data_IF_334346620451
#
_entry.id   IF_334346620451
#
_cell.length_a   1.000
_cell.length_b   1.000
_cell.length_c   1.000
_cell.angle_alpha   90.00
_cell.angle_beta   90.00
_cell.angle_gamma   90.00
#
_symmetry.space_group_name_H-M   'P 1'
#
loop_
_entity.id
_entity.type
_entity.pdbx_description
1 polymer ?
#
# COMPACT_ATOMS: atom_id res chain seq x y z
N UNK A 1 -20.59 34.87 -1.05
CA UNK A 1 -21.00 35.41 -2.29
C UNK A 1 -22.30 34.64 -2.22
N UNK A 2 -23.36 35.34 -2.20
CA UNK A 2 -24.65 34.62 -2.67
C UNK A 2 -25.56 35.14 -4.12
N UNK A 3 -25.76 33.67 -4.54
CA UNK A 3 -26.36 33.59 -6.12
C UNK A 3 -27.40 33.06 -6.26
N UNK A 4 -28.35 33.43 -7.22
CA UNK A 4 -29.71 32.67 -7.50
C UNK A 4 -30.24 33.15 -8.80
N UNK A 5 -30.74 31.87 -9.43
CA UNK A 5 -30.94 32.44 -10.91
C UNK A 5 -30.37 33.14 -11.78
N UNK A 6 -28.96 32.89 -11.87
CA UNK A 6 -27.84 33.76 -12.43
C UNK A 6 -27.47 34.82 -11.49
N UNK A 7 -28.54 34.92 -10.85
CA UNK A 7 -28.12 36.76 -10.38
C UNK A 7 -27.27 37.13 -9.03
N UNK A 8 -26.37 37.84 -8.95
CA UNK A 8 -25.74 37.95 -7.56
C UNK A 8 -26.61 38.60 -6.86
N UNK A 9 -27.08 38.03 -5.85
CA UNK A 9 -28.40 38.89 -4.58
C UNK A 9 -27.24 39.39 -3.78
N UNK A 10 -26.18 38.91 -3.18
CA UNK A 10 -25.21 39.61 -1.80
C UNK A 10 -23.68 38.91 -2.13
N UNK A 11 -23.10 39.84 -1.48
CA UNK A 11 -21.35 39.42 -1.39
C UNK A 11 -21.19 40.21 -0.04
N UNK A 12 -19.82 39.73 0.19
CA UNK A 12 -19.11 39.79 1.36
C UNK A 12 -18.78 38.36 2.45
N UNK A 13 -18.19 38.57 3.74
CA UNK A 13 -17.66 37.39 4.20
C UNK A 13 -18.88 36.90 5.11
N UNK A 14 -19.18 35.77 5.63
CA UNK A 14 -20.03 35.22 6.48
C UNK A 14 -20.37 35.91 7.36
N UNK A 15 -19.67 36.36 8.24
CA UNK A 15 -19.92 37.33 9.76
C UNK A 15 -21.22 38.61 9.39
N UNK A 16 -19.96 39.15 8.17
CA UNK A 16 -20.65 40.85 7.05
C UNK A 16 -22.42 40.41 6.77
N UNK A 17 -22.62 39.17 6.12
CA UNK A 17 -23.88 38.30 5.53
C UNK A 17 -24.90 38.21 6.94
N UNK A 18 -23.82 37.51 7.58
CA UNK A 18 -24.62 37.32 9.18
C UNK A 18 -25.49 38.89 9.74
N UNK A 19 -24.38 38.99 9.92
CA UNK A 19 -25.15 40.89 10.31
C UNK A 19 -25.57 41.71 9.96
N UNK A 20 -25.82 41.47 8.52
CA UNK A 20 -26.56 42.81 7.50
C UNK A 20 -27.84 42.04 7.43
N UNK A 21 -27.77 40.80 6.77
CA UNK A 21 -29.27 40.32 6.51
C UNK A 21 -29.93 39.11 7.50
N UNK A 22 -29.07 38.66 8.29
CA UNK A 22 -28.97 37.73 9.11
C UNK A 22 -30.54 37.93 10.26
N UNK A 23 -31.04 37.35 10.24
CA UNK A 23 -32.86 37.68 10.81
C UNK A 23 -33.09 38.08 12.36
N UNK A 24 -31.67 37.16 13.08
CA UNK A 24 -31.76 37.98 14.62
C UNK A 24 -31.28 36.81 14.89
N UNK A 25 -31.16 36.30 16.93
CA UNK A 25 -30.78 35.15 16.78
C UNK A 25 -32.24 34.38 16.98
N UNK A 26 -31.95 33.10 17.30
CA UNK A 26 -33.32 31.87 17.24
C UNK A 26 -33.43 30.72 18.90
N UNK A 27 -34.22 31.45 19.73
CA UNK A 27 -34.10 31.23 20.42
C UNK A 27 -34.82 29.87 21.07
N UNK A 28 -34.33 28.74 20.79
CA UNK A 28 -35.56 27.66 20.89
C UNK A 28 -36.25 27.02 22.36
N UNK A 29 -36.76 26.86 22.79
CA UNK A 29 -37.34 26.79 24.36
C UNK A 29 -38.28 25.94 24.07
N UNK A 30 -37.49 24.58 25.14
CA UNK A 30 -38.39 23.02 25.61
C UNK A 30 -38.51 23.28 26.22
N UNK A 31 -40.21 23.14 26.62
CA UNK A 31 -41.25 23.17 27.84
C UNK A 31 -41.04 21.85 28.21
N UNK A 32 -41.30 21.85 29.67
CA UNK A 32 -41.02 20.59 30.02
C UNK A 32 -42.28 19.81 30.05
N UNK A 33 -42.09 18.42 29.53
CA UNK A 33 -43.66 17.59 29.46
C UNK A 33 -44.02 17.89 31.14
N UNK A 34 -45.21 17.60 31.35
CA UNK A 34 -45.85 17.30 32.57
C UNK A 34 -45.40 16.05 32.64
N UNK A 35 -44.64 15.43 33.51
CA UNK A 35 -44.39 14.12 34.00
C UNK A 35 -45.42 13.84 35.01
N UNK A 36 -46.36 12.91 34.10
CA UNK A 36 -47.39 12.15 34.38
C UNK A 36 -47.11 10.89 34.82
N UNK A 37 -45.95 10.30 35.54
CA UNK A 37 -45.28 9.69 36.37
C UNK A 37 -46.07 8.63 37.33
N UNK A 38 -46.01 7.39 36.98
CA UNK A 38 -47.51 6.77 37.28
C UNK A 38 -47.22 6.53 38.50
N UNK A 39 -48.83 7.31 39.18
CA UNK A 39 -49.53 6.90 39.77
C UNK A 39 -51.12 6.87 39.71
N UNK A 40 -51.20 5.77 39.18
CA UNK A 40 -52.56 5.28 38.71
C UNK A 40 -53.52 4.59 40.43
N UNK A 41 -53.40 5.53 40.52
CA UNK A 41 -54.97 4.70 41.40
C UNK A 41 -56.26 5.89 41.31
N UNK A 42 -56.98 5.39 41.18
CA UNK A 42 -58.60 5.65 40.87
C UNK A 42 -58.58 6.90 41.74
N UNK A 43 -59.86 7.83 41.49
CA UNK A 43 -60.72 8.38 40.72
C UNK A 43 -61.59 9.57 40.68
N UNK A 44 -62.40 9.60 39.91
CA UNK A 44 -63.53 11.09 39.69
C UNK A 44 -63.00 12.36 39.43
N UNK A 45 -62.67 12.24 37.70
CA UNK A 45 -63.57 13.47 37.31
C UNK A 45 -62.84 14.64 36.79
N UNK A 46 -63.14 15.35 35.64
CA UNK A 46 -62.31 16.55 35.63
C UNK A 46 -61.24 16.91 35.39
N UNK A 47 -59.97 16.33 34.73
CA UNK A 47 -59.05 16.62 34.70
C UNK A 47 -58.54 16.90 32.49
N UNK A 48 -59.65 17.74 32.20
CA UNK A 48 -59.53 18.38 30.77
C UNK A 48 -59.95 19.34 31.01
N UNK A 49 -59.22 20.52 31.37
CA UNK A 49 -58.63 21.36 31.24
C UNK A 49 -57.07 22.23 31.48
N UNK A 50 -56.24 21.57 31.77
CA UNK A 50 -55.03 21.94 32.46
C UNK A 50 -54.26 21.67 30.82
N UNK A 51 -54.61 21.81 30.04
CA UNK A 51 -53.42 21.58 28.57
C UNK A 51 -53.70 22.89 27.82
N UNK A 52 -54.45 23.86 28.46
CA UNK A 52 -54.11 25.15 28.24
C UNK A 52 -52.92 26.15 28.87
N UNK A 53 -52.48 27.12 28.23
CA UNK A 53 -51.70 28.18 29.13
C UNK A 53 -50.01 27.86 29.11
N UNK A 54 -49.37 26.32 29.34
CA UNK A 54 -47.88 26.50 29.63
C UNK A 54 -47.29 27.37 28.40
N UNK A 55 -47.53 27.26 27.01
CA UNK A 55 -47.29 27.89 25.87
C UNK A 55 -47.57 29.09 25.70
N UNK A 56 -48.71 30.15 26.37
CA UNK A 56 -49.03 31.46 26.60
C UNK A 56 -48.18 31.75 27.68
N UNK A 57 -47.97 30.83 29.12
CA UNK A 57 -47.63 31.72 29.52
C UNK A 57 -45.45 31.42 29.52
N UNK A 58 -44.99 31.00 28.86
CA UNK A 58 -43.91 30.92 27.96
C UNK A 58 -43.91 32.35 26.94
N UNK A 59 -44.72 32.39 26.08
CA UNK A 59 -44.98 33.34 25.22
C UNK A 59 -45.32 34.76 25.65
N UNK A 60 -46.11 35.18 26.96
CA UNK A 60 -46.08 36.12 27.53
C UNK A 60 -44.75 36.79 28.01
N UNK A 61 -44.25 35.61 29.04
CA UNK A 61 -42.94 35.79 29.84
C UNK A 61 -41.50 36.31 28.81
N UNK A 62 -41.75 35.56 27.83
CA UNK A 62 -40.83 36.39 26.59
C UNK A 62 -40.95 37.36 25.89
N UNK A 63 -41.76 38.04 25.91
CA UNK A 63 -42.80 38.82 25.50
C UNK A 63 -42.64 40.07 26.48
N UNK A 64 -43.14 40.05 27.69
CA UNK A 64 -42.60 40.64 28.82
C UNK A 64 -41.07 41.09 28.74
N UNK A 65 -40.01 40.29 28.76
CA UNK A 65 -38.98 40.38 28.42
C UNK A 65 -38.25 41.02 27.27
N UNK A 66 -38.58 41.22 26.04
CA UNK A 66 -38.24 41.22 25.41
C UNK A 66 -39.53 41.14 24.20
N UNK A 67 -40.35 42.66 23.68
CA UNK A 67 -41.49 42.55 22.88
C UNK A 67 -41.73 42.64 21.64
N UNK A 68 -40.12 42.81 20.87
CA UNK A 68 -39.94 42.38 19.46
C UNK A 68 -39.84 40.66 19.34
N UNK A 69 -40.30 40.10 20.42
CA UNK A 69 -39.68 38.50 20.04
C UNK A 69 -40.59 37.93 19.54
N UNK A 70 -40.52 37.40 18.55
CA UNK A 70 -41.64 36.81 17.58
C UNK A 70 -41.67 35.54 17.51
N UNK A 71 -42.60 34.21 17.92
CA UNK A 71 -42.57 33.15 17.89
C UNK A 71 -42.57 32.90 16.27
N UNK A 72 -41.97 31.89 16.11
CA UNK A 72 -41.52 31.54 14.55
C UNK A 72 -42.12 29.66 13.84
N UNK A 73 -41.95 29.30 14.94
CA UNK A 73 -42.68 27.66 15.04
C UNK A 73 -42.47 27.49 16.56
N UNK A 74 -43.80 26.22 16.36
CA UNK A 74 -43.42 25.17 17.99
C UNK A 74 -43.94 23.55 17.17
N UNK A 75 -43.01 22.72 17.87
CA UNK A 75 -43.13 21.37 17.44
C UNK A 75 -43.31 20.98 18.41
N UNK A 76 -44.85 19.95 19.14
CA UNK A 76 -44.93 19.77 20.49
C UNK A 76 -44.47 20.53 21.98
N UNK A 77 -42.93 20.04 22.34
CA UNK A 77 -42.55 20.82 23.90
C UNK A 77 -41.43 22.01 23.13
N UNK A 78 -41.34 22.25 21.70
CA UNK A 78 -40.60 23.02 21.86
C UNK A 78 -40.77 24.30 20.93
N UNK A 79 -40.00 25.32 21.35
CA UNK A 79 -40.70 26.53 21.04
C UNK A 79 -39.76 27.64 20.19
N UNK A 80 -39.70 28.36 18.88
CA UNK A 80 -38.79 28.90 18.57
C UNK A 80 -38.94 30.15 18.15
N UNK A 81 -38.34 31.20 18.89
CA UNK A 81 -38.48 32.26 18.78
C UNK A 81 -37.56 32.99 18.66
N UNK A 82 -37.97 34.24 17.54
CA UNK A 82 -36.77 35.08 16.58
C UNK A 82 -37.00 36.47 17.80
N UNK A 83 -35.11 36.75 18.09
CA UNK A 83 -35.21 37.61 19.20
C UNK A 83 -34.07 38.69 18.09
N UNK A 84 -34.43 39.67 18.25
CA UNK A 84 -33.84 41.52 17.27
C UNK A 84 -32.32 41.50 17.44
N UNK A 85 -31.52 41.34 16.91
CA UNK A 85 -30.14 41.51 16.84
C UNK A 85 -29.84 43.54 17.28
N UNK A 86 -30.74 43.96 17.26
CA UNK A 86 -30.37 45.25 17.74
C UNK A 86 -31.23 45.30 19.39
N UNK A 87 -29.40 45.58 20.11
CA UNK A 87 -30.47 45.56 21.76
C UNK A 87 -30.62 46.82 21.78
N UNK A 88 -30.84 47.96 21.27
CA UNK A 88 -31.57 48.91 21.83
C UNK A 88 -33.37 48.31 21.78
N UNK A 89 -33.53 47.51 21.52
CA UNK A 89 -35.02 47.13 21.26
C UNK A 89 -35.66 45.75 22.22
N UNK A 90 -34.41 45.73 23.41
CA UNK A 90 -34.47 45.13 24.71
C UNK A 90 -34.64 45.91 25.90
N UNK A 91 -35.72 45.93 26.56
CA UNK A 91 -35.79 46.53 28.16
C UNK A 91 -35.12 46.36 28.84
N UNK A 92 -34.27 45.60 28.69
CA UNK A 92 -33.19 44.77 29.60
C UNK A 92 -31.82 44.39 28.93
N UNK A 93 -31.07 44.42 29.77
CA UNK A 93 -29.78 44.33 29.00
C UNK A 93 -29.45 42.50 28.76
N UNK A 94 -28.65 42.04 27.16
CA UNK A 94 -28.73 40.78 26.89
C UNK A 94 -28.19 40.20 28.36
N UNK A 95 -27.20 39.77 28.61
CA UNK A 95 -27.16 38.95 29.65
C UNK A 95 -27.68 38.54 30.95
N UNK A 96 -28.79 39.83 31.02
CA UNK A 96 -29.61 39.63 32.47
C UNK A 96 -31.16 39.17 31.62
N UNK A 97 -31.49 39.59 30.97
CA UNK A 97 -32.54 38.59 29.55
C UNK A 97 -32.53 36.80 30.31
N UNK A 98 -30.96 36.55 29.93
CA UNK A 98 -30.85 35.01 30.18
C UNK A 98 -31.10 34.67 31.35
N UNK A 99 -29.98 35.96 32.36
CA UNK A 99 -30.10 35.16 33.93
C UNK A 99 -31.71 35.46 34.57
N UNK A 100 -32.49 36.22 34.32
CA UNK A 100 -34.11 36.05 34.47
C UNK A 100 -34.80 34.67 33.81
N UNK A 101 -34.67 34.08 32.51
CA UNK A 101 -35.15 33.13 32.22
C UNK A 101 -34.77 31.55 32.98
N UNK A 102 -33.60 31.70 33.42
CA UNK A 102 -33.02 30.89 34.56
C UNK A 102 -33.56 30.89 35.63
N UNK A 103 -33.51 32.22 36.15
CA UNK A 103 -34.04 32.48 37.60
C UNK A 103 -35.50 32.17 37.68
N UNK A 104 -36.17 31.98 36.60
CA UNK A 104 -37.77 31.76 36.58
C UNK A 104 -37.52 30.36 35.48
N UNK A 105 -37.11 29.65 34.94
CA UNK A 105 -37.29 28.22 34.36
C UNK A 105 -37.95 27.23 34.71
N UNK A 106 -37.59 26.86 36.03
CA UNK A 106 -38.68 26.01 37.08
C UNK A 106 -39.83 26.56 37.38
N UNK A 107 -40.37 27.92 37.25
CA UNK A 107 -41.67 28.13 37.42
C UNK A 107 -42.45 28.26 36.49
N UNK A 108 -42.04 28.86 35.46
CA UNK A 108 -42.81 29.03 33.78
C UNK A 108 -42.64 27.46 33.14
N UNK A 109 -41.99 26.27 33.75
CA UNK A 109 -42.10 25.13 32.87
C UNK A 109 -41.28 25.05 31.93
N UNK A 110 -40.36 25.36 32.05
CA UNK A 110 -39.49 25.48 30.91
C UNK A 110 -38.58 24.30 31.59
N UNK A 111 -37.84 23.90 30.24
CA UNK A 111 -36.98 22.54 30.58
C UNK A 111 -35.51 22.49 29.94
N UNK A 112 -35.23 23.42 29.07
CA UNK A 112 -33.88 23.71 28.53
C UNK A 112 -34.57 24.91 27.81
N UNK A 113 -33.13 25.93 27.31
CA UNK A 113 -33.48 26.59 26.15
C UNK A 113 -32.20 26.54 25.53
N UNK A 114 -31.93 27.24 24.26
CA UNK A 114 -30.74 27.41 23.27
C UNK A 114 -30.80 28.20 22.69
N UNK A 115 -29.89 28.75 22.56
CA UNK A 115 -29.51 29.94 21.68
C UNK A 115 -28.71 29.75 20.26
N UNK A 116 -29.21 29.69 19.16
CA UNK A 116 -27.89 30.06 17.91
C UNK A 116 -28.06 31.39 17.39
N UNK A 117 -27.24 31.53 16.28
CA UNK A 117 -26.84 32.89 15.49
C UNK A 117 -27.65 32.03 14.41
N UNK A 118 -27.83 32.84 13.15
CA UNK A 118 -28.05 32.58 12.01
C UNK A 118 -27.01 32.27 11.13
N UNK A 119 -27.60 30.64 11.37
CA UNK A 119 -26.34 30.34 10.08
C UNK A 119 -26.50 30.93 8.44
N UNK A 120 -25.25 30.74 7.95
CA UNK A 120 -25.06 31.31 6.42
C UNK A 120 -25.93 30.85 5.36
N UNK A 121 -26.41 29.10 5.75
CA UNK A 121 -27.24 28.80 4.96
C UNK A 121 -29.09 29.39 5.37
N UNK A 122 -29.62 29.15 6.56
CA UNK A 122 -30.79 30.21 6.87
C UNK A 122 -30.67 32.03 5.88
N UNK A 123 -29.00 32.13 6.19
CA UNK A 123 -29.22 33.39 5.39
C UNK A 123 -29.00 33.59 3.86
N UNK A 124 -29.31 32.35 3.44
CA UNK A 124 -29.25 31.91 1.94
C UNK A 124 -30.38 31.51 1.36
N UNK A 125 -31.23 30.78 2.27
CA UNK A 125 -32.18 30.41 2.07
C UNK A 125 -33.70 31.82 1.98
N UNK A 126 -33.17 32.23 3.29
CA UNK A 126 -34.07 34.14 2.92
C UNK A 126 -33.90 34.98 2.29
N UNK A 127 -32.80 34.97 1.79
CA UNK A 127 -32.32 35.79 0.97
C UNK A 127 -33.08 35.23 -0.60
N UNK A 128 -32.92 33.59 -1.30
CA UNK A 128 -33.57 33.58 -2.26
C UNK A 128 -35.18 33.05 -1.92
N UNK A 129 -35.68 33.32 -1.06
CA UNK A 129 -37.19 33.38 -0.50
C UNK A 129 -37.27 34.43 -0.88
N UNK A 130 -37.04 35.55 -0.67
CA UNK A 130 -37.20 36.86 -0.42
C UNK A 130 -37.31 37.69 -2.40
N UNK A 131 -36.32 36.90 -2.55
CA UNK A 131 -36.04 37.19 -4.39
C UNK A 131 -37.12 36.42 -5.20
N UNK A 132 -37.32 35.00 -4.59
CA UNK A 132 -38.51 34.81 -5.58
C UNK A 132 -39.20 35.63 -5.56
N UNK A 133 -40.08 35.68 -4.35
CA UNK A 133 -41.11 36.67 -4.04
C UNK A 133 -41.26 37.90 -4.84
N UNK A 134 -40.41 38.28 -5.05
CA UNK A 134 -39.89 39.69 -5.74
C UNK A 134 -40.58 39.29 -6.85
N UNK A 135 -39.94 38.73 -7.81
CA UNK A 135 -39.93 37.63 -9.17
C UNK A 135 -41.25 37.44 -9.21
N UNK A 136 -42.27 36.67 -8.35
CA UNK A 136 -43.48 36.79 -8.52
C UNK A 136 -44.17 38.13 -8.85
N UNK A 137 -44.04 38.98 -8.15
CA UNK A 137 -44.91 40.46 -7.86
C UNK A 137 -44.85 41.54 -9.23
N UNK A 138 -43.70 40.98 -10.26
CA UNK A 138 -43.65 42.33 -11.40
C UNK A 138 -44.24 41.75 -12.36
N UNK A 139 -44.25 40.34 -12.66
CA UNK A 139 -44.98 39.50 -13.91
C UNK A 139 -46.25 39.58 -14.31
N UNK A 140 -46.59 40.77 -14.90
CA UNK A 140 -48.24 41.25 -15.49
C UNK A 140 -48.19 41.94 -16.94
N UNK A 141 -47.53 41.16 -17.80
CA UNK A 141 -48.06 41.45 -19.66
C UNK A 141 -46.63 42.41 -19.92
N UNK A 142 -47.41 42.61 -21.53
CA UNK A 142 -47.71 42.30 -22.02
C UNK A 142 -46.75 41.33 -23.64
N UNK A 143 -47.55 40.50 -24.32
CA UNK A 143 -46.80 40.00 -25.68
C UNK A 143 -46.17 40.92 -26.47
N UNK A 144 -44.94 39.95 -27.32
CA UNK A 144 -45.45 40.01 -28.89
C UNK A 144 -44.87 38.87 -29.90
N UNK A 145 -45.46 38.60 -31.12
CA UNK A 145 -45.15 37.58 -31.42
C UNK A 145 -44.43 36.99 -32.50
N UNK A 146 -44.07 35.87 -32.72
CA UNK A 146 -43.93 35.23 -34.55
C UNK A 146 -42.61 34.74 -34.63
N UNK A 147 -42.90 33.34 -35.46
CA UNK A 147 -41.64 33.54 -36.56
C UNK A 147 -40.52 32.67 -35.84
N UNK A 148 -40.08 30.53 -36.17
CA UNK A 148 -39.53 30.02 -36.87
C UNK A 148 -38.52 30.02 -36.85
N UNK A 149 -37.69 28.92 -37.24
CA UNK A 149 -37.25 28.13 -38.46
C UNK A 149 -37.14 26.34 -38.06
N UNK A 150 -37.85 26.05 -38.93
CA UNK A 150 -38.13 24.45 -38.41
C UNK A 150 -37.10 23.48 -38.45
N UNK A 151 -37.28 21.81 -38.28
CA UNK A 151 -37.03 21.08 -38.72
C UNK A 151 -38.33 19.77 -39.05
N UNK A 152 -38.25 19.56 -40.06
CA UNK A 152 -39.26 18.51 -40.45
C UNK A 152 -38.79 16.61 -40.25
N UNK A 153 -39.67 16.16 -40.02
CA UNK A 153 -41.24 15.68 -40.06
C UNK A 153 -40.77 13.90 -40.68
N UNK A 154 -41.78 13.02 -40.22
CA UNK A 154 -42.95 12.77 -39.15
C UNK A 154 -43.19 11.57 -39.37
N UNK A 155 -43.84 11.12 -38.61
CA UNK A 155 -45.70 10.88 -38.27
C UNK A 155 -46.34 10.16 -37.39
N UNK A 156 -47.66 9.90 -36.73
CA UNK A 156 -48.39 9.24 -36.00
C UNK A 156 -47.97 8.10 -35.40
N UNK A 157 -48.00 8.23 -34.09
CA UNK A 157 -49.15 7.18 -33.94
C UNK A 157 -50.37 7.85 -32.38
N UNK A 158 -51.62 7.55 -32.80
CA UNK A 158 -52.21 7.93 -31.21
C UNK A 158 -52.39 7.09 -30.46
N UNK A 159 -51.88 7.45 -29.34
CA UNK A 159 -52.21 6.59 -28.29
C UNK A 159 -52.28 7.89 -26.79
N UNK A 160 -53.27 8.07 -26.81
CA UNK A 160 -53.69 9.19 -25.70
C UNK A 160 -53.71 8.38 -24.39
N UNK A 161 -52.50 7.81 -24.04
CA UNK A 161 -52.41 7.63 -22.85
C UNK A 161 -52.69 8.40 -21.52
N UNK A 162 -54.55 8.18 -21.09
CA UNK A 162 -54.71 8.64 -19.99
C UNK A 162 -53.76 8.39 -18.75
N UNK A 163 -53.59 9.51 -17.93
CA UNK A 163 -52.75 9.30 -16.76
C UNK A 163 -53.39 8.77 -16.18
N UNK A 164 -53.90 7.51 -15.45
CA UNK A 164 -54.61 7.31 -14.83
C UNK A 164 -53.86 7.96 -13.24
N UNK A 165 -53.99 9.24 -13.14
CA UNK A 165 -53.61 9.45 -11.36
C UNK A 165 -54.86 8.37 -10.43
N UNK A 166 -53.92 7.37 -10.20
CA UNK A 166 -54.73 6.65 -8.88
C UNK A 166 -53.95 7.74 -7.91
N UNK A 167 -55.12 8.43 -7.02
CA UNK A 167 -55.05 8.70 -5.90
C UNK A 167 -54.82 7.46 -5.04
N UNK A 168 -53.74 6.99 -4.20
CA UNK A 168 -53.63 6.60 -3.31
C UNK A 168 -54.26 6.65 -1.92
N UNK A 169 -55.95 6.14 -2.30
CA UNK A 169 -57.06 6.07 -1.54
C UNK A 169 -56.57 5.54 -0.24
N UNK A 170 -56.38 7.10 0.75
CA UNK A 170 -55.58 6.23 2.09
C UNK A 170 -56.93 5.51 2.97
N UNK A 171 -56.78 4.16 2.87
CA UNK A 171 -57.19 2.93 3.82
C UNK A 171 -56.31 3.54 5.12
N UNK A 172 -56.82 3.78 5.77
CA UNK A 172 -56.32 3.57 7.07
C UNK A 172 -56.13 2.71 7.87
N UNK A 173 -55.54 1.57 7.27
CA UNK A 173 -54.79 0.44 7.56
C UNK A 173 -53.96 1.22 8.76
N UNK A 174 -54.43 0.82 10.16
CA UNK A 174 -53.67 0.83 11.12
C UNK A 174 -53.27 -0.73 11.31
N UNK A 175 -51.59 -1.07 10.42
CA UNK A 175 -51.11 -1.77 10.97
C UNK A 175 -50.58 -2.40 12.47
N UNK A 176 -51.13 -3.84 12.96
CA UNK A 176 -51.17 -3.49 14.37
C UNK A 176 -49.66 -3.28 14.64
N UNK A 177 -49.55 -3.01 15.29
CA UNK A 177 -47.95 -2.78 15.63
C UNK A 177 -47.55 -4.14 16.46
N UNK A 178 -46.70 -4.78 15.72
CA UNK A 178 -46.52 -6.26 16.35
C UNK A 178 -45.41 -6.02 17.35
N UNK A 179 -45.36 -6.45 18.50
CA UNK A 179 -44.51 -6.58 19.98
C UNK A 179 -43.99 -7.64 20.03
N UNK A 180 -42.25 -7.63 21.09
CA UNK A 180 -41.44 -8.48 21.24
C UNK A 180 -40.95 -9.07 19.50
N UNK A 181 -40.13 -10.72 19.76
CA UNK A 181 -39.45 -11.15 19.08
C UNK A 181 -39.81 -11.03 17.39
N UNK A 182 -41.27 -10.81 17.00
CA UNK A 182 -41.80 -10.87 15.88
C UNK A 182 -41.40 -9.53 15.03
N UNK A 183 -41.56 -8.24 16.37
CA UNK A 183 -40.77 -7.02 15.22
C UNK A 183 -39.14 -7.31 15.21
N UNK A 184 -38.19 -7.89 15.78
CA UNK A 184 -37.08 -8.00 15.32
C UNK A 184 -36.72 -8.86 14.52
N UNK A 185 -37.36 -10.02 14.03
CA UNK A 185 -37.18 -10.37 12.92
C UNK A 185 -37.75 -10.13 11.59
N UNK A 186 -39.09 -9.44 11.82
CA UNK A 186 -39.50 -8.29 10.56
C UNK A 186 -38.83 -7.11 10.32
N UNK A 187 -37.57 -6.40 11.37
CA UNK A 187 -36.72 -5.16 11.15
C UNK A 187 -35.39 -5.83 10.76
N UNK A 188 -34.98 -7.31 10.76
CA UNK A 188 -33.80 -7.65 10.64
C UNK A 188 -33.92 -8.28 9.24
N UNK A 189 -35.43 -8.59 8.78
CA UNK A 189 -35.48 -8.87 7.06
C UNK A 189 -35.85 -7.53 6.61
N UNK A 190 -36.10 -6.62 7.00
CA UNK A 190 -36.38 -5.01 6.50
C UNK A 190 -34.73 -4.66 6.01
N UNK A 191 -33.84 -4.55 7.14
CA UNK A 191 -32.67 -4.76 6.99
C UNK A 191 -31.97 -5.12 5.73
N UNK A 192 -31.97 -6.81 6.07
CA UNK A 192 -31.19 -7.53 4.88
C UNK A 192 -31.97 -7.05 3.46
N UNK A 193 -33.19 -7.13 3.30
CA UNK A 193 -33.54 -6.49 2.45
C UNK A 193 -33.45 -5.43 1.59
N UNK A 194 -32.81 -4.48 2.54
CA UNK A 194 -32.57 -2.51 2.33
C UNK A 194 -30.96 -3.07 1.65
N UNK A 195 -29.93 -3.63 2.53
CA UNK A 195 -28.76 -4.24 2.58
C UNK A 195 -28.16 -4.70 0.99
N UNK A 196 -29.35 -6.00 0.62
CA UNK A 196 -29.89 -6.84 -0.73
C UNK A 196 -30.20 -5.73 -1.86
N UNK A 197 -30.71 -4.33 -1.78
CA UNK A 197 -31.29 -3.51 -2.71
C UNK A 197 -29.96 -2.79 -2.58
N UNK A 198 -29.24 -1.91 -1.71
CA UNK A 198 -27.86 -1.55 -1.73
C UNK A 198 -27.42 -2.09 -2.91
N UNK A 199 -27.17 -3.21 -2.91
CA UNK A 199 -25.77 -4.57 -3.09
C UNK A 199 -26.36 -4.99 -5.05
N UNK A 200 -27.80 -4.91 -5.19
CA UNK A 200 -28.01 -5.05 -6.41
C UNK A 200 -27.89 -4.25 -6.95
N UNK A 201 -28.22 -2.34 -6.63
CA UNK A 201 -28.05 -1.34 -6.59
C UNK A 201 -26.78 -0.47 -7.12
N UNK A 202 -25.49 -1.42 -6.69
CA UNK A 202 -24.16 -1.03 -6.37
C UNK A 202 -23.33 -2.12 -6.39
N UNK A 203 -23.35 -3.09 -7.58
CA UNK A 203 -22.90 -4.67 -7.56
C UNK A 203 -21.50 -4.95 -7.61
N UNK A 204 -21.02 -3.00 -8.25
CA UNK A 204 -19.44 -2.94 -8.54
C UNK A 204 -18.54 -3.05 -7.16
N UNK A 205 -19.34 -2.69 -5.68
CA UNK A 205 -18.85 -2.49 -4.71
C UNK A 205 -18.46 -4.48 -4.48
N UNK A 206 -19.90 -4.95 -4.40
CA UNK A 206 -19.80 -6.43 -3.96
C UNK A 206 -18.65 -6.84 -5.12
N UNK A 207 -18.33 -7.30 -6.20
CA UNK A 207 -17.43 -7.53 -7.15
C UNK A 207 -15.82 -7.12 -6.58
N UNK A 208 -15.28 -6.19 -6.19
CA UNK A 208 -14.61 -5.32 -5.80
C UNK A 208 -14.12 -5.81 -4.40
N UNK A 209 -15.53 -6.03 -3.24
CA UNK A 209 -14.96 -7.00 -2.04
C UNK A 209 -14.91 -8.13 -1.80
N UNK A 210 -15.29 -9.11 -3.04
CA UNK A 210 -14.46 -10.23 -3.51
C UNK A 210 -13.65 -10.48 -4.20
N UNK A 211 -13.55 -9.65 -5.52
CA UNK A 211 -12.47 -9.98 -6.15
C UNK A 211 -11.12 -9.69 -5.52
N UNK A 212 -11.15 -8.76 -4.78
CA UNK A 212 -9.63 -7.93 -4.22
C UNK A 212 -9.26 -9.38 -3.28
N UNK A 213 -9.68 -9.71 -2.29
CA UNK A 213 -9.43 -10.83 -1.62
C UNK A 213 -8.98 -11.90 -2.18
N UNK A 214 -9.59 -12.85 -3.36
CA UNK A 214 -9.30 -14.03 -4.45
C UNK A 214 -8.01 -13.61 -5.22
N UNK A 215 -7.48 -12.31 -5.53
CA UNK A 215 -6.43 -11.17 -6.20
C UNK A 215 -5.34 -12.13 -5.09
N UNK A 216 -5.66 -11.25 -3.95
CA UNK A 216 -4.36 -11.61 -2.70
C UNK A 216 -4.48 -12.87 -2.36
N UNK A 217 -5.38 -13.89 -2.51
CA UNK A 217 -5.15 -15.54 -2.18
C UNK A 217 -3.98 -15.89 -3.52
N UNK A 218 -4.08 -15.46 -4.87
CA UNK A 218 -3.70 -16.22 -5.93
C UNK A 218 -2.43 -15.40 -5.96
N UNK A 219 -2.33 -14.30 -5.49
CA UNK A 219 -0.71 -13.81 -5.08
C UNK A 219 0.05 -14.52 -3.99
N UNK A 220 -0.76 -14.71 -3.37
CA UNK A 220 0.26 -15.12 -2.26
C UNK A 220 0.31 -16.45 -2.57
N UNK A 221 -0.15 -17.72 -2.86
CA UNK A 221 -0.16 -18.94 -3.48
C UNK A 221 0.59 -19.01 -4.52
N UNK A 222 1.17 -17.73 -5.65
CA UNK A 222 2.08 -17.92 -6.30
C UNK A 222 3.37 -17.80 -5.73
N UNK A 223 3.54 -16.70 -4.80
CA UNK A 223 4.53 -16.80 -3.92
C UNK A 223 4.89 -17.92 -2.89
N UNK A 224 3.87 -18.69 -2.68
CA UNK A 224 3.97 -19.62 -2.03
C UNK A 224 4.50 -20.74 -2.61
N UNK A 225 4.36 -20.80 -3.88
CA UNK A 225 4.94 -21.88 -5.00
C UNK A 225 6.44 -21.53 -5.75
N UNK A 226 6.65 -20.52 -5.54
CA UNK A 226 7.84 -19.76 -5.74
C UNK A 226 8.99 -20.38 -4.18
N UNK A 227 8.31 -21.21 -3.19
CA UNK A 227 9.11 -21.30 -2.41
C UNK A 227 9.90 -22.75 -2.65
N UNK A 228 11.18 -22.68 -2.70
CA UNK A 228 12.15 -24.24 -2.84
C UNK A 228 11.48 -25.07 -1.86
N UNK A 229 11.67 -26.50 -1.84
CA UNK A 229 11.08 -27.12 -0.86
C UNK A 229 12.89 -27.50 -0.55
N UNK A 230 13.05 -27.36 0.78
CA UNK A 230 14.16 -27.53 1.72
C UNK A 230 14.10 -29.10 1.55
N UNK A 231 13.53 -29.97 1.53
CA UNK A 231 13.92 -31.57 0.97
C UNK A 231 14.50 -32.10 -0.11
N UNK A 232 14.67 -31.41 -1.01
CA UNK A 232 14.85 -32.32 -2.22
C UNK A 232 17.01 -31.70 -2.08
N UNK A 233 17.56 -31.77 -1.27
CA UNK A 233 18.65 -31.47 -1.26
C UNK A 233 19.81 -33.05 -1.98
N UNK A 234 19.58 -32.41 -3.08
CA UNK A 234 20.93 -33.83 -3.84
C UNK A 234 22.04 -33.70 -3.57
N UNK A 235 23.11 -34.99 -3.46
CA UNK A 235 24.54 -35.01 -3.00
C UNK A 235 25.43 -34.33 -4.03
N UNK A 236 25.89 -33.31 -3.78
CA UNK A 236 26.65 -32.59 -4.32
C UNK A 236 27.85 -32.85 -4.84
N UNK A 237 28.67 -33.41 -6.25
CA UNK A 237 29.88 -33.70 -5.86
C UNK A 237 31.10 -32.56 -5.97
N UNK A 238 31.80 -32.94 -5.00
CA UNK A 238 33.03 -31.74 -4.75
C UNK A 238 34.21 -31.58 -5.62
N UNK A 239 33.47 -31.07 -6.95
CA UNK A 239 34.58 -30.57 -8.08
C UNK A 239 34.83 -29.42 -8.07
N UNK A 240 36.05 -28.80 -8.74
CA UNK A 240 36.43 -27.23 -9.04
C UNK A 240 35.28 -27.03 -10.38
N UNK A 241 34.61 -27.71 -11.23
CA UNK A 241 33.71 -27.94 -12.02
C UNK A 241 32.88 -27.84 -11.91
N UNK A 242 32.09 -27.98 -10.32
CA UNK A 242 30.65 -27.02 -10.24
C UNK A 242 30.31 -25.61 -10.04
N UNK A 243 31.21 -25.03 -10.15
CA UNK A 243 31.53 -23.41 -10.93
C UNK A 243 30.69 -23.14 -12.28
N UNK A 244 31.13 -23.90 -13.42
CA UNK A 244 30.93 -24.12 -14.69
C UNK A 244 32.39 -24.09 -15.50
N UNK A 245 31.96 -23.92 -16.57
CA UNK A 245 33.01 -23.52 -17.63
C UNK A 245 33.49 -22.72 -17.97
N UNK A 246 34.88 -21.98 -18.18
CA UNK A 246 35.60 -20.87 -18.45
C UNK A 246 35.97 -20.44 -16.78
N UNK A 247 35.69 -20.87 -16.11
CA UNK A 247 36.05 -20.67 -14.54
C UNK A 247 37.47 -20.34 -14.87
N UNK A 248 38.15 -19.53 -13.81
CA UNK A 248 39.84 -19.40 -13.82
C UNK A 248 40.63 -19.39 -12.73
N UNK A 249 41.32 -20.88 -12.96
CA UNK A 249 41.91 -21.35 -11.70
C UNK A 249 43.62 -20.78 -11.83
N UNK A 250 44.47 -21.25 -10.78
CA UNK A 250 45.58 -20.72 -10.90
C UNK A 250 46.38 -22.01 -10.10
N UNK A 251 47.77 -21.89 -10.30
CA UNK A 251 48.85 -22.36 -9.73
C UNK A 251 50.35 -21.91 -9.88
N UNK A 252 50.82 -21.68 -8.53
CA UNK A 252 52.61 -21.27 -8.83
C UNK A 252 53.65 -22.67 -7.94
N UNK A 253 54.29 -23.02 -8.46
CA UNK A 253 55.64 -23.15 -8.39
C UNK A 253 57.03 -22.86 -7.55
N UNK A 254 57.02 -22.96 -6.75
CA UNK A 254 58.36 -21.82 -6.03
C UNK A 254 59.52 -22.99 -5.55
N UNK A 255 58.89 -24.18 -5.74
CA UNK A 255 60.29 -25.64 -5.36
C UNK A 255 61.24 -25.95 -7.10
N UNK A 256 60.24 -25.71 -7.60
CA UNK A 256 60.93 -26.35 -9.20
C UNK A 256 61.78 -27.52 -9.06
N UNK A 257 61.31 -28.53 -7.94
CA UNK A 257 61.39 -30.44 -8.03
C UNK A 257 60.95 -31.04 -8.78
N UNK A 258 61.48 -32.25 -8.89
CA UNK A 258 60.90 -33.58 -9.57
C UNK A 258 59.24 -33.91 -9.26
N UNK A 259 59.36 -33.70 -8.29
CA UNK A 259 57.67 -33.63 -7.79
C UNK A 259 56.85 -32.86 -7.75
N UNK A 260 57.09 -31.26 -7.94
CA UNK A 260 55.92 -30.83 -8.14
C UNK A 260 56.10 -30.41 -9.92
N UNK A 261 57.44 -30.24 -10.53
CA UNK A 261 56.85 -30.57 -11.66
C UNK A 261 56.02 -31.96 -11.98
N UNK A 262 55.69 -32.97 -11.33
CA UNK A 262 55.08 -34.37 -11.42
C UNK A 262 53.36 -33.97 -11.60
N UNK A 263 53.43 -32.64 -10.14
CA UNK A 263 52.17 -32.47 -10.07
C UNK A 263 51.52 -31.27 -10.66
N UNK A 264 52.44 -30.55 -11.33
CA UNK A 264 52.00 -29.36 -12.31
C UNK A 264 51.96 -30.57 -14.00
N UNK A 265 52.58 -31.36 -14.05
CA UNK A 265 51.92 -31.96 -15.11
C UNK A 265 50.91 -32.83 -14.91
N UNK A 266 50.54 -33.29 -13.80
CA UNK A 266 49.02 -33.77 -13.45
C UNK A 266 47.98 -32.87 -13.79
N UNK A 267 48.29 -31.34 -13.38
CA UNK A 267 47.47 -30.40 -13.35
C UNK A 267 46.90 -30.09 -15.12
N UNK A 268 48.06 -29.95 -15.72
CA UNK A 268 48.33 -29.59 -17.01
C UNK A 268 47.59 -30.45 -18.44
N UNK A 269 48.34 -31.66 -18.19
CA UNK A 269 48.17 -32.21 -19.45
C UNK A 269 47.31 -34.00 -18.60
N UNK A 270 46.47 -33.86 -17.90
CA UNK A 270 46.06 -34.74 -17.60
C UNK A 270 44.69 -34.95 -18.48
N UNK A 271 43.93 -35.70 -19.20
CA UNK A 271 43.01 -36.33 -19.97
C UNK A 271 41.41 -36.39 -19.04
N UNK A 272 41.77 -36.63 -17.65
CA UNK A 272 40.58 -35.99 -16.61
C UNK A 272 40.19 -34.61 -16.39
N UNK A 273 41.18 -33.93 -16.79
CA UNK A 273 41.50 -32.25 -15.60
C UNK A 273 42.27 -32.37 -14.63
N UNK A 274 41.38 -31.36 -14.58
CA UNK A 274 41.92 -30.73 -12.80
C UNK A 274 41.20 -31.65 -11.81
N UNK A 275 39.75 -31.62 -11.93
CA UNK A 275 38.94 -32.31 -10.95
C UNK A 275 38.84 -33.75 -11.59
N UNK A 276 37.07 -34.34 -11.64
CA UNK A 276 37.19 -35.83 -11.83
C UNK A 276 35.98 -35.53 -12.71
N UNK A 277 35.77 -34.66 -13.40
CA UNK A 277 34.70 -34.33 -14.35
C UNK A 277 34.79 -35.01 -15.73
N UNK A 278 35.86 -35.70 -16.18
CA UNK A 278 36.24 -35.71 -17.29
C UNK A 278 36.39 -37.27 -17.07
N UNK A 279 36.68 -37.80 -16.26
CA UNK A 279 36.74 -39.23 -15.58
C UNK A 279 35.36 -40.58 -16.33
N UNK A 280 35.99 -41.60 -17.46
CA UNK A 280 35.06 -41.45 -18.05
C UNK A 280 33.65 -42.16 -17.54
N UNK A 281 33.88 -42.77 -16.34
CA UNK A 281 32.94 -44.02 -15.72
C UNK A 281 32.11 -43.27 -14.77
N UNK A 282 32.99 -42.06 -14.13
CA UNK A 282 32.43 -41.62 -13.16
C UNK A 282 31.60 -40.45 -13.40
N UNK A 283 32.22 -39.47 -15.16
CA UNK A 283 31.35 -38.15 -15.78
C UNK A 283 30.13 -38.31 -15.86
N UNK A 284 29.56 -39.66 -16.55
CA UNK A 284 28.39 -40.24 -16.79
C UNK A 284 27.13 -40.64 -15.52
N UNK A 285 27.45 -40.68 -14.42
CA UNK A 285 26.84 -41.09 -13.02
C UNK A 285 26.61 -39.70 -12.09
N UNK A 286 27.42 -38.90 -12.15
CA UNK A 286 27.73 -37.71 -11.53
C UNK A 286 27.54 -36.23 -11.93
N UNK A 287 27.78 -36.05 -13.56
CA UNK A 287 27.52 -34.89 -13.92
C UNK A 287 26.99 -34.83 -14.99
N UNK A 288 25.47 -34.19 -14.87
CA UNK A 288 24.62 -33.55 -15.71
C UNK A 288 25.15 -32.81 -17.11
N UNK A 289 25.96 -33.33 -18.19
CA UNK A 289 26.03 -32.73 -19.39
C UNK A 289 27.87 -32.05 -19.45
N UNK A 290 28.35 -32.37 -18.38
CA UNK A 290 29.72 -31.64 -18.37
C UNK A 290 30.46 -32.03 -19.90
N UNK A 291 30.87 -31.21 -20.71
CA UNK A 291 31.25 -31.35 -22.56
C UNK A 291 32.66 -30.96 -21.68
N UNK A 292 33.67 -32.33 -22.03
CA UNK A 292 34.95 -32.51 -21.86
C UNK A 292 35.34 -31.59 -23.33
N UNK A 293 37.11 -30.36 -23.09
CA UNK A 293 37.37 -30.06 -24.20
C UNK A 293 38.91 -30.53 -24.60
N UNK A 294 39.23 -30.69 -25.15
CA UNK A 294 40.27 -30.68 -26.20
C UNK A 294 41.34 -29.54 -25.48
N UNK A 295 42.96 -30.02 -24.61
CA UNK A 295 43.29 -28.91 -24.14
C UNK A 295 43.95 -28.46 -25.21
N UNK A 296 44.24 -26.86 -24.83
CA UNK A 296 44.69 -25.93 -25.90
C UNK A 296 46.45 -25.94 -25.19
N UNK A 297 47.51 -25.16 -26.05
CA UNK A 297 48.47 -25.32 -26.19
C UNK A 297 48.52 -23.66 -25.33
N UNK A 298 49.94 -23.51 -24.59
CA UNK A 298 50.08 -22.56 -23.70
C UNK A 298 49.95 -21.08 -24.39
N UNK A 299 48.84 -20.11 -24.23
CA UNK A 299 48.94 -18.46 -24.74
C UNK A 299 48.70 -17.75 -23.62
N UNK A 300 49.23 -16.84 -24.03
CA UNK A 300 49.18 -15.11 -22.96
C UNK A 300 48.28 -14.52 -23.57
N UNK A 301 47.64 -14.02 -22.11
CA UNK A 301 46.67 -12.76 -22.18
C UNK A 301 47.44 -11.78 -21.30
N UNK A 302 48.00 -10.92 -22.30
CA UNK A 302 48.24 -9.67 -21.37
C UNK A 302 47.45 -8.38 -21.19
N UNK A 303 46.47 -8.85 -19.98
CA UNK A 303 44.95 -8.37 -19.92
C UNK A 303 45.75 -6.92 -19.24
N UNK A 304 45.60 -5.31 -19.36
CA UNK A 304 45.43 -3.90 -18.51
C UNK A 304 44.94 -4.31 -17.07
N UNK A 305 45.46 -4.53 -15.94
CA UNK A 305 44.77 -4.48 -14.94
C UNK A 305 44.68 -3.29 -14.19
N UNK A 306 43.94 -2.45 -13.37
CA UNK A 306 43.46 -1.40 -12.86
C UNK A 306 44.53 -1.48 -11.51
N UNK A 307 45.31 -0.47 -11.03
CA UNK A 307 46.02 -0.73 -9.77
C UNK A 307 44.84 -0.01 -8.92
N UNK A 308 45.01 -1.09 -7.67
CA UNK A 308 44.39 -0.61 -6.39
C UNK A 308 44.99 0.33 -5.63
N UNK A 309 44.57 1.06 -5.01
CA UNK A 309 44.77 1.99 -4.00
C UNK A 309 44.21 2.57 -2.78
N UNK A 310 44.77 2.48 -1.73
CA UNK A 310 43.41 2.97 -0.47
C UNK A 310 43.71 3.96 -0.32
N UNK A 311 43.89 5.26 -0.76
CA UNK A 311 43.78 6.38 -0.02
C UNK A 311 42.75 6.71 1.19
N UNK A 312 43.03 7.11 1.91
CA UNK A 312 41.81 7.42 2.76
C UNK A 312 40.78 7.09 3.78
N UNK A 313 41.27 5.25 3.64
CA UNK A 313 40.99 4.20 3.95
C UNK A 313 39.33 3.93 2.87
N UNK A 314 39.45 4.35 1.56
CA UNK A 314 38.54 3.75 0.52
C UNK A 314 39.17 3.42 -0.61
N UNK A 315 38.73 2.47 -0.71
CA UNK A 315 39.53 1.69 -1.92
C UNK A 315 39.02 2.25 -3.00
N UNK A 316 40.34 2.82 -4.12
CA UNK A 316 40.51 3.40 -4.84
C UNK A 316 41.17 2.73 -6.52
N UNK A 317 40.03 2.52 -7.56
CA UNK A 317 41.15 1.95 -8.78
C UNK A 317 41.46 2.77 -9.52
N UNK A 318 42.61 2.75 -10.27
CA UNK A 318 43.55 3.68 -10.93
C UNK A 318 43.48 3.34 -12.28
N UNK A 319 43.11 4.17 -13.15
CA UNK A 319 43.30 3.81 -14.71
C UNK A 319 44.63 3.76 -15.17
N UNK A 320 45.43 3.41 -14.23
CA UNK A 320 46.89 3.29 -15.24
C UNK A 320 46.92 1.66 -15.28
N UNK A 321 47.14 0.74 -16.83
CA UNK A 321 47.23 -0.35 -16.99
C UNK A 321 48.64 -0.83 -16.46
N UNK A 322 48.69 -2.09 -15.36
CA UNK A 322 49.52 -3.43 -15.38
C UNK A 322 49.43 -4.24 -15.89
N UNK A 323 50.64 -4.71 -16.88
CA UNK A 323 50.74 -5.42 -17.53
C UNK A 323 51.13 -6.91 -16.88
N UNK A 324 50.14 -7.53 -16.42
CA UNK A 324 50.60 -8.70 -16.04
C UNK A 324 50.20 -9.66 -16.91
N UNK A 325 51.56 -10.02 -17.74
CA UNK A 325 51.61 -11.14 -18.70
C UNK A 325 51.37 -12.27 -17.85
N UNK A 326 50.41 -13.57 -17.73
CA UNK A 326 50.36 -14.56 -17.71
C UNK A 326 49.76 -15.34 -18.79
N UNK A 327 50.50 -16.38 -18.13
CA UNK A 327 50.42 -17.86 -18.87
C UNK A 327 49.12 -18.42 -18.99
N UNK A 328 48.27 -18.82 -20.07
CA UNK A 328 46.82 -19.07 -19.69
C UNK A 328 46.75 -20.93 -20.40
N UNK A 329 46.35 -22.01 -20.16
CA UNK A 329 46.07 -22.96 -20.83
C UNK A 329 44.85 -23.45 -20.60
N UNK A 330 43.55 -23.73 -21.29
CA UNK A 330 42.43 -24.51 -21.14
C UNK A 330 42.92 -25.97 -20.96
N UNK A 331 42.11 -26.69 -19.93
CA UNK A 331 42.56 -27.97 -19.35
C UNK A 331 41.58 -28.91 -20.03
N UNK A 332 41.27 -30.04 -19.83
CA UNK A 332 39.96 -30.59 -20.74
C UNK A 332 38.97 -30.49 -19.86
N UNK A 333 39.00 -30.33 -18.26
CA UNK A 333 37.48 -30.13 -17.68
C UNK A 333 37.03 -28.40 -17.92
N UNK A 334 37.56 -28.13 -19.08
CA UNK A 334 37.06 -26.69 -19.41
C UNK A 334 37.33 -25.79 -18.84
N UNK A 335 38.00 -25.78 -17.65
CA UNK A 335 38.98 -24.54 -16.71
C UNK A 335 39.55 -23.87 -17.32
N UNK A 336 39.92 -22.48 -16.91
CA UNK A 336 41.51 -21.77 -17.69
C UNK A 336 42.52 -22.05 -16.50
N UNK A 337 43.85 -22.94 -16.71
CA UNK A 337 44.89 -22.92 -15.63
C UNK A 337 45.50 -21.34 -15.76
N UNK A 338 45.73 -20.96 -14.59
CA UNK A 338 46.41 -19.90 -15.10
C UNK A 338 48.11 -19.96 -14.18
N UNK A 339 49.54 -19.86 -15.30
CA UNK A 339 50.39 -19.94 -14.88
C UNK A 339 51.11 -18.48 -13.72
N UNK A 340 51.39 -18.81 -12.56
CA UNK A 340 51.43 -17.82 -11.90
C UNK A 340 52.94 -17.83 -11.00
N UNK A 341 54.07 -18.58 -11.56
CA UNK A 341 55.32 -18.54 -11.18
C UNK A 341 56.32 -17.07 -11.08
N UNK A 342 56.12 -16.80 -12.13
CA UNK A 342 56.62 -15.34 -12.28
C UNK A 342 55.97 -13.99 -11.38
N UNK A 343 54.72 -14.26 -10.88
CA UNK A 343 53.62 -13.41 -10.14
C UNK A 343 54.00 -13.02 -8.44
N UNK A 344 53.68 -12.21 -7.88
CA UNK A 344 53.63 -11.89 -6.61
C UNK A 344 52.27 -12.84 -5.93
N UNK A 345 51.52 -13.62 -5.77
CA UNK A 345 50.29 -13.80 -5.76
C UNK A 345 49.21 -13.30 -4.82
N UNK A 346 49.74 -12.48 -3.77
CA UNK A 346 48.94 -11.72 -2.76
C UNK A 346 48.52 -10.24 -3.54
N UNK A 347 49.99 -9.25 -4.25
CA UNK A 347 49.47 -8.34 -5.29
C UNK A 347 48.53 -8.87 -6.73
N UNK A 348 49.04 -10.01 -7.22
CA UNK A 348 48.29 -10.40 -8.19
C UNK A 348 46.21 -10.53 -8.50
N UNK A 349 46.10 -11.31 -7.27
CA UNK A 349 45.00 -11.30 -6.41
C UNK A 349 44.40 -10.39 -6.09
N UNK A 350 44.59 -9.27 -5.58
CA UNK A 350 43.86 -7.72 -4.91
C UNK A 350 44.21 -7.11 -6.24
N UNK A 351 44.96 -6.97 -7.47
CA UNK A 351 44.97 -5.79 -8.37
C UNK A 351 43.75 -6.90 -10.12
N UNK A 352 43.64 -7.79 -10.07
CA UNK A 352 43.22 -8.82 -11.19
C UNK A 352 41.65 -9.21 -10.34
N UNK A 353 41.39 -8.93 -8.93
CA UNK A 353 40.26 -9.11 -8.27
C UNK A 353 39.03 -8.93 -8.60
N UNK A 354 38.79 -7.66 -9.41
CA UNK A 354 37.41 -7.08 -9.93
C UNK A 354 37.09 -7.54 -11.36
N UNK A 355 38.16 -8.25 -12.02
CA UNK A 355 37.79 -9.02 -13.29
C UNK A 355 37.68 -10.53 -13.24
N UNK A 356 37.86 -11.11 -12.12
CA UNK A 356 38.23 -12.63 -11.72
C UNK A 356 37.35 -13.02 -10.84
N UNK A 357 36.59 -11.88 -10.26
CA UNK A 357 35.88 -12.17 -8.97
C UNK A 357 34.73 -13.08 -9.04
N UNK A 358 34.29 -13.43 -10.23
CA UNK A 358 33.10 -14.21 -10.50
C UNK A 358 33.20 -15.95 -10.98
N UNK A 359 34.61 -16.10 -11.70
CA UNK A 359 35.23 -16.68 -11.94
C UNK A 359 36.25 -17.39 -11.63
N UNK A 360 37.03 -16.86 -10.91
CA UNK A 360 38.28 -17.49 -9.80
C UNK A 360 37.67 -17.77 -8.43
N UNK A 361 37.14 -19.53 -8.52
CA UNK A 361 37.06 -19.70 -6.94
C UNK A 361 38.49 -20.20 -6.44
N UNK A 362 39.14 -20.79 -6.80
CA UNK A 362 40.67 -21.10 -6.53
C UNK A 362 41.90 -21.43 -7.18
N UNK A 363 43.13 -21.83 -6.30
CA UNK A 363 43.84 -22.31 -7.00
C UNK A 363 45.20 -23.02 -5.94
N UNK A 364 46.41 -23.48 -6.60
CA UNK A 364 46.89 -23.96 -5.94
C UNK A 364 48.81 -23.62 -5.89
N UNK A 365 49.24 -23.81 -4.51
CA UNK A 365 51.20 -23.42 -4.55
C UNK A 365 51.59 -24.25 -3.65
N UNK A 366 52.61 -24.94 -4.59
CA UNK A 366 53.84 -26.14 -4.38
C UNK A 366 55.14 -25.22 -3.73
N UNK A 367 55.44 -25.39 -2.47
CA UNK A 367 56.41 -24.66 -1.56
C UNK A 367 56.75 -25.71 -1.06
N UNK A 368 58.39 -25.20 -0.49
CA UNK A 368 59.06 -26.35 0.30
C UNK A 368 58.99 -26.41 1.62
N UNK A 369 58.97 -27.56 2.50
CA UNK A 369 58.46 -27.51 3.69
C UNK A 369 59.33 -26.78 4.54
N UNK A 370 60.86 -26.79 4.01
CA UNK A 370 61.74 -26.08 5.09
C UNK A 370 62.44 -25.57 4.18
N UNK A 371 62.85 -24.24 4.68
CA UNK A 371 64.34 -23.82 3.99
C UNK A 371 65.34 -24.20 3.55
N UNK A 372 65.96 -24.49 2.82
CA UNK A 372 67.23 -25.87 2.58
C UNK A 372 67.08 -27.39 2.04
N UNK A 373 65.84 -27.52 2.26
CA UNK A 373 65.18 -29.31 2.04
C UNK A 373 64.04 -28.94 0.67
N UNK A 374 65.22 -28.99 -0.89
CA UNK A 374 64.40 -29.25 -1.40
C UNK A 374 63.56 -30.36 -2.06
N UNK A 375 63.48 -31.66 -0.84
CA UNK A 375 62.98 -32.92 -1.40
C UNK A 375 61.33 -32.61 -1.34
N UNK A 376 60.86 -31.84 -0.41
CA UNK A 376 59.90 -32.18 0.47
C UNK A 376 59.07 -31.23 0.16
N UNK A 377 57.84 -31.42 -0.19
CA UNK A 377 56.89 -29.80 -1.09
C UNK A 377 55.61 -30.39 -0.39
N UNK A 378 54.96 -29.16 0.18
CA UNK A 378 54.01 -28.95 0.79
C UNK A 378 52.98 -28.40 -0.02
N UNK A 379 51.87 -28.81 -0.68
CA UNK A 379 51.02 -28.17 -1.09
C UNK A 379 50.12 -27.34 -0.42
N UNK A 380 49.78 -26.26 -0.79
CA UNK A 380 48.30 -24.82 0.21
C UNK A 380 47.11 -24.94 -0.96
N UNK A 381 46.00 -25.21 -1.08
CA UNK A 381 44.82 -24.36 -1.12
C UNK A 381 44.40 -23.21 -0.72
N UNK A 382 44.52 -22.49 -2.14
CA UNK A 382 43.58 -20.92 -1.88
C UNK A 382 42.08 -21.05 -2.62
N UNK A 383 41.20 -20.49 -1.69
CA UNK A 383 39.78 -20.69 -2.00
C UNK A 383 39.45 -19.26 -1.98
N UNK A 384 38.18 -18.81 -2.73
CA UNK A 384 37.59 -17.89 -2.75
C UNK A 384 36.57 -18.11 -1.47
N UNK A 385 36.00 -17.24 -0.30
CA UNK A 385 34.77 -17.46 0.49
C UNK A 385 33.57 -17.51 -0.03
N UNK A 386 33.42 -16.61 -1.62
CA UNK A 386 32.48 -16.52 -2.55
C UNK A 386 31.81 -18.02 -2.72
N UNK A 387 32.75 -19.02 -2.47
CA UNK A 387 32.55 -20.53 -3.65
C UNK A 387 31.82 -20.91 -2.33
N UNK A 388 31.03 -21.25 -1.79
CA UNK A 388 30.38 -22.38 -0.59
C UNK A 388 31.13 -23.60 -0.51
N UNK A 389 31.51 -24.00 -1.69
CA UNK A 389 31.83 -25.61 -1.54
C UNK A 389 33.93 -25.34 -2.19
N UNK A 390 34.03 -24.44 -2.00
CA UNK A 390 34.97 -24.09 -2.98
C UNK A 390 36.54 -24.68 -2.21
N UNK A 391 36.52 -24.55 -0.85
CA UNK A 391 37.26 -25.16 0.49
C UNK A 391 37.88 -26.75 0.18
N UNK A 392 36.38 -27.44 0.45
CA UNK A 392 36.55 -28.83 -0.12
C UNK A 392 36.69 -29.31 -1.32
N UNK A 393 36.15 -28.65 -2.46
CA UNK A 393 36.49 -28.61 -4.22
C UNK A 393 37.54 -28.54 -4.29
N UNK A 394 38.52 -27.64 -3.95
CA UNK A 394 39.60 -27.42 -4.46
C UNK A 394 40.98 -28.48 -3.60
N UNK A 395 40.18 -28.55 -2.65
CA UNK A 395 41.04 -29.55 -1.63
C UNK A 395 40.77 -31.12 -1.90
N UNK A 396 40.22 -31.56 -2.47
CA UNK A 396 39.77 -32.80 -3.15
C UNK A 396 40.36 -32.52 -4.27
N UNK A 397 40.22 -31.60 -5.80
CA UNK A 397 40.86 -32.12 -6.45
C UNK A 397 42.74 -31.54 -6.29
N UNK A 398 43.36 -30.95 -5.25
CA UNK A 398 44.86 -31.86 -4.47
C UNK A 398 44.67 -32.77 -4.09
N UNK A 399 44.20 -33.47 -3.37
CA UNK A 399 44.34 -34.57 -3.09
C UNK A 399 44.04 -35.34 -4.70
N UNK A 400 43.41 -35.60 -5.60
CA UNK A 400 43.43 -36.08 -6.92
C UNK A 400 44.52 -36.03 -7.55
N UNK A 401 45.51 -34.93 -7.36
CA UNK A 401 46.66 -34.15 -8.14
C UNK A 401 47.52 -35.22 -7.80
N UNK A 402 47.92 -35.11 -6.08
CA UNK A 402 48.82 -35.71 -5.89
C UNK A 402 48.50 -37.04 -5.68
N UNK A 403 47.50 -37.70 -5.71
CA UNK A 403 47.27 -39.41 -5.93
C UNK A 403 47.82 -39.77 -7.53
N UNK A 404 47.55 -39.03 -8.11
CA UNK A 404 47.27 -39.66 -9.43
C UNK A 404 48.84 -39.32 -9.80
N UNK A 405 49.58 -38.41 -9.26
CA UNK A 405 51.30 -37.83 -9.64
C UNK A 405 51.27 -39.21 -9.08
N UNK A 406 51.47 -40.05 -8.08
CA UNK A 406 51.97 -41.10 -7.34
C UNK A 406 51.78 -42.65 -8.34
N UNK A 407 50.82 -42.21 -9.25
CA UNK A 407 50.62 -43.68 -9.88
C UNK A 407 51.97 -43.82 -10.97
N UNK A 408 52.16 -44.88 -10.94
CA UNK A 408 53.23 -45.76 -12.09
C UNK A 408 52.85 -45.46 -13.78
N UNK A 409 53.69 -45.25 -13.87
CA UNK A 409 54.09 -44.72 -15.57
C UNK A 409 52.66 -45.91 -16.46
N UNK A 410 52.66 -46.89 -16.29
CA UNK A 410 52.02 -48.45 -16.86
C UNK A 410 50.22 -48.12 -16.73
N UNK A 411 50.14 -47.22 -15.40
CA UNK A 411 48.12 -46.66 -15.32
C UNK A 411 48.33 -45.87 -15.79
N UNK A 412 47.20 -45.50 -16.73
CA UNK A 412 46.62 -43.90 -17.15
C UNK A 412 45.82 -43.85 -16.12
N UNK A 413 46.02 -42.33 -15.55
CA UNK A 413 45.10 -41.82 -14.97
C UNK A 413 43.57 -41.38 -15.44
N UNK A 414 42.96 -42.36 -15.94
CA UNK A 414 41.72 -42.14 -16.73
C UNK A 414 40.52 -43.41 -16.03
N UNK A 415 41.27 -44.35 -15.78
CA UNK A 415 40.51 -45.32 -14.70
C UNK A 415 40.57 -44.62 -13.68
#
# INVERSE_FOLDING_TARGET
AIMHQGNLLCCGSPAFLKRAIGIGFSLTVVKKEQDNGCRHIENNGLANLSNMETSTVVCNYIQSLCPEAVLLEQVGTDMTFKIPKDLSQMKIPFYQFFRQLDESSDHIGIASYGLSDTTIEEVFLNVTETADRANDSEVSNPAISTHDIATHVDSNDQTRSKLIFTEPTRTNHVYPRRKGATLVFSQIGALLLKRCHHYRRNWRILLTAVILPLIGLLISMGFSSVRMNDEDTQPLVLDPSIYGSGTNTFYRDSVNNMMSIKFMKTLTNSPVGIGTSCMKDWAADYFDKHTCVEESPWYNISKPFSIVGCPNFKQVYTNMPTEFSVLEKRVASDELLQNLDRQYIPSYLLRTFEEYKETRYGGWTFEAKQYGTPFDVDPYVWFSSKGYHAMPSFFNSLSNIVLRSQLPSDKVASE
#
